data_IF_941609253935
#
_entry.id   IF_941609253935
#
_cell.length_a   1.000
_cell.length_b   1.000
_cell.length_c   1.000
_cell.angle_alpha   90.00
_cell.angle_beta   90.00
_cell.angle_gamma   90.00
#
_symmetry.space_group_name_H-M   'P 1'
#
loop_
_entity.id
_entity.type
_entity.pdbx_description
1 polymer ?
#
# COMPACT_ATOMS: atom_id res chain seq x y z
N UNK A 1 8.08 20.65 -22.02
CA UNK A 1 8.72 20.49 -20.03
C UNK A 1 7.88 21.16 -19.42
N UNK A 2 7.43 20.40 -18.41
CA UNK A 2 7.35 20.82 -17.24
C UNK A 2 8.64 21.79 -16.08
N UNK A 3 8.56 23.10 -15.75
CA UNK A 3 9.33 23.47 -14.80
C UNK A 3 9.65 22.74 -13.63
N UNK A 4 11.13 22.88 -13.47
CA UNK A 4 11.63 22.13 -11.79
C UNK A 4 10.85 22.51 -11.20
N UNK A 5 11.20 21.67 -10.19
CA UNK A 5 9.92 21.93 -8.42
C UNK A 5 10.82 22.77 -7.56
N UNK A 6 10.14 24.02 -7.38
CA UNK A 6 10.89 24.69 -6.06
C UNK A 6 11.63 24.63 -5.25
N UNK A 7 12.01 24.90 -4.91
CA UNK A 7 13.75 24.40 -3.92
C UNK A 7 13.11 24.85 -2.62
N UNK A 8 12.33 25.86 -2.09
CA UNK A 8 11.13 26.04 -0.53
C UNK A 8 10.53 26.98 -0.67
N UNK A 9 9.73 26.65 0.15
CA UNK A 9 8.21 27.04 0.02
C UNK A 9 8.77 28.87 1.37
N UNK A 10 8.96 28.46 1.93
CA UNK A 10 9.25 29.17 3.60
C UNK A 10 10.50 29.48 3.76
N UNK A 11 10.81 30.80 3.86
CA UNK A 11 12.48 31.32 4.36
C UNK A 11 11.98 30.99 6.04
N UNK A 12 13.54 31.49 6.03
CA UNK A 12 14.43 30.92 7.51
C UNK A 12 13.69 31.93 8.22
N UNK A 13 13.27 33.00 8.20
CA UNK A 13 12.20 34.25 8.82
C UNK A 13 10.90 33.49 9.45
N UNK A 14 10.11 32.48 8.40
CA UNK A 14 8.39 32.13 8.05
C UNK A 14 7.66 32.52 7.64
N UNK A 15 8.66 33.30 6.36
CA UNK A 15 7.74 33.98 5.56
C UNK A 15 7.19 33.40 4.00
N UNK A 16 6.29 33.16 3.55
CA UNK A 16 5.99 32.76 2.34
C UNK A 16 6.50 33.51 0.88
N UNK A 17 7.79 32.75 0.53
CA UNK A 17 7.72 33.11 -0.60
C UNK A 17 7.20 33.05 -1.69
N UNK A 18 6.22 32.53 -1.79
CA UNK A 18 5.52 31.79 -3.35
C UNK A 18 3.85 32.02 -2.96
N UNK A 19 3.08 32.58 -3.51
CA UNK A 19 2.07 32.67 -3.58
C UNK A 19 1.12 31.72 -2.98
N UNK A 20 1.65 30.35 -4.05
CA UNK A 20 0.87 28.61 -3.57
C UNK A 20 1.38 27.97 -3.28
N UNK A 21 1.76 28.09 -1.58
CA UNK A 21 2.39 27.30 -1.14
C UNK A 21 2.57 25.95 -1.04
N UNK A 22 2.98 24.83 -0.55
CA UNK A 22 3.04 23.48 -1.18
C UNK A 22 1.75 22.83 0.29
N UNK A 23 1.36 21.50 -0.31
CA UNK A 23 0.06 21.07 0.54
C UNK A 23 0.63 21.26 1.74
N UNK A 24 1.76 20.76 2.36
CA UNK A 24 2.17 20.73 3.36
C UNK A 24 2.79 22.22 4.21
N UNK A 25 3.26 23.07 3.54
CA UNK A 25 3.91 24.12 3.51
C UNK A 25 2.51 25.32 3.62
N UNK A 26 1.95 24.87 3.47
CA UNK A 26 0.73 26.15 3.61
C UNK A 26 -0.04 25.70 4.88
N UNK A 27 0.12 24.68 5.37
CA UNK A 27 -0.48 24.71 6.94
C UNK A 27 0.69 24.42 8.02
N UNK A 28 0.44 25.25 8.83
CA UNK A 28 1.81 25.47 10.08
C UNK A 28 2.00 24.20 10.44
N UNK A 29 0.54 23.63 11.10
CA UNK A 29 0.31 22.42 12.15
C UNK A 29 1.37 21.08 11.48
N UNK A 30 1.00 21.31 9.95
CA UNK A 30 1.44 20.01 9.30
C UNK A 30 2.95 19.74 8.70
N UNK A 31 3.55 18.80 9.38
CA UNK A 31 4.95 18.34 9.12
C UNK A 31 4.95 16.80 9.66
N UNK A 32 6.19 16.42 8.45
CA UNK A 32 6.46 14.62 7.86
C UNK A 32 7.21 14.66 10.11
N UNK A 33 6.56 13.90 10.20
CA UNK A 33 7.20 12.63 11.31
C UNK A 33 7.07 11.45 11.15
N UNK A 34 8.00 10.54 11.68
CA UNK A 34 7.84 9.07 11.51
C UNK A 34 6.80 8.37 12.43
N UNK A 35 6.28 9.18 13.37
CA UNK A 35 5.32 8.84 14.33
C UNK A 35 3.76 9.15 13.86
N UNK A 36 3.76 9.40 12.77
CA UNK A 36 2.80 9.74 12.02
C UNK A 36 2.39 9.37 10.77
N UNK A 37 2.79 8.10 10.38
CA UNK A 37 2.51 7.11 9.25
C UNK A 37 1.14 7.41 8.25
N UNK A 38 0.25 7.93 8.97
CA UNK A 38 -0.70 8.23 7.79
C UNK A 38 -0.43 9.57 6.62
N UNK A 39 0.01 10.31 7.27
CA UNK A 39 0.56 11.44 6.60
C UNK A 39 1.38 11.01 5.57
N UNK A 40 2.09 10.07 6.02
CA UNK A 40 3.41 9.99 5.20
C UNK A 40 3.02 9.23 3.45
N UNK A 41 1.93 8.00 4.45
CA UNK A 41 1.25 6.79 3.36
C UNK A 41 0.31 8.13 2.16
N UNK A 42 -0.04 8.91 2.36
CA UNK A 42 -0.27 9.64 1.31
C UNK A 42 0.13 10.43 0.33
N UNK A 43 1.56 10.46 0.39
CA UNK A 43 2.44 10.62 -0.80
C UNK A 43 3.24 9.37 -0.80
N UNK A 44 2.98 8.57 -0.69
CA UNK A 44 2.88 7.27 -1.10
C UNK A 44 2.69 6.25 -2.28
N UNK A 45 2.97 6.12 -3.59
CA UNK A 45 2.43 5.32 -4.71
C UNK A 45 1.87 4.25 -4.38
N UNK A 46 0.06 3.78 -4.79
CA UNK A 46 -0.86 3.33 -4.61
C UNK A 46 -0.52 1.56 -4.42
N UNK A 47 -0.05 0.88 -2.93
CA UNK A 47 0.43 -0.06 -2.94
C UNK A 47 1.26 -0.39 -2.47
N UNK A 48 2.84 0.46 -2.37
CA UNK A 48 3.96 0.58 -2.84
C UNK A 48 4.59 1.10 -1.84
N UNK A 49 6.08 0.91 -1.09
CA UNK A 49 6.54 1.84 0.01
C UNK A 49 7.28 3.09 -0.97
N UNK A 50 7.36 3.38 -2.02
CA UNK A 50 7.96 4.71 -2.63
C UNK A 50 7.31 5.66 -2.82
N UNK A 51 8.07 6.67 -2.71
CA UNK A 51 7.45 8.28 -2.74
C UNK A 51 7.15 8.16 -4.00
N UNK A 52 5.94 8.73 -4.35
CA UNK A 52 5.59 9.63 -5.43
C UNK A 52 6.24 10.71 -6.12
N UNK A 53 6.63 10.72 -7.61
CA UNK A 53 7.36 11.46 -7.92
C UNK A 53 7.18 13.29 -7.58
N UNK A 54 8.41 14.57 -7.41
CA UNK A 54 8.55 15.22 -6.51
C UNK A 54 6.80 16.31 -7.60
N UNK A 55 6.99 16.06 -9.03
CA UNK A 55 6.09 17.04 -9.75
C UNK A 55 4.95 16.36 -9.38
N UNK A 56 4.40 15.46 -9.26
CA UNK A 56 3.10 14.36 -9.18
C UNK A 56 2.50 15.15 -7.65
N UNK A 57 3.52 15.17 -6.59
CA UNK A 57 3.31 15.24 -5.35
C UNK A 57 3.24 16.72 -4.76
N UNK A 58 3.68 17.46 -5.98
CA UNK A 58 3.53 19.35 -5.24
C UNK A 58 4.36 19.55 -4.27
N UNK A 59 5.21 19.09 -3.77
CA UNK A 59 5.82 19.27 -2.74
C UNK A 59 6.73 20.36 -3.18
N UNK A 60 7.61 21.25 -2.43
CA UNK A 60 8.77 21.79 -2.77
C UNK A 60 10.01 20.49 -2.56
N UNK A 61 11.08 21.06 -2.81
CA UNK A 61 12.67 20.12 -2.94
C UNK A 61 12.74 19.34 -1.25
N UNK A 62 12.53 20.72 -0.29
CA UNK A 62 12.74 20.46 1.00
C UNK A 62 12.32 19.71 1.37
N UNK A 63 10.65 19.72 1.28
CA UNK A 63 9.42 19.39 2.02
C UNK A 63 9.93 17.75 1.62
N UNK A 64 10.34 17.66 0.20
CA UNK A 64 10.39 15.82 -0.46
C UNK A 64 11.55 15.63 0.08
N UNK A 65 12.47 16.09 0.93
CA UNK A 65 13.72 15.41 1.28
C UNK A 65 13.30 15.11 2.73
N UNK A 66 12.73 15.92 3.04
CA UNK A 66 12.44 15.48 4.73
C UNK A 66 11.27 14.52 4.78
N UNK A 67 10.30 14.68 3.86
CA UNK A 67 9.65 13.35 3.41
C UNK A 67 10.42 12.22 3.50
N UNK A 68 11.42 11.84 2.55
CA UNK A 68 12.29 10.47 2.59
C UNK A 68 12.89 10.15 3.70
N UNK A 69 13.59 11.13 4.11
CA UNK A 69 14.65 11.07 5.79
C UNK A 69 13.01 10.60 6.52
N UNK A 70 12.13 10.88 6.69
CA UNK A 70 11.41 10.65 7.79
C UNK A 70 10.64 9.00 7.78
N UNK A 71 10.53 8.73 6.06
CA UNK A 71 9.80 7.61 5.88
C UNK A 71 10.99 6.80 5.39
N UNK A 72 12.66 7.03 5.70
CA UNK A 72 13.66 6.25 6.25
C UNK A 72 13.52 5.50 7.79
N UNK A 73 13.43 6.47 8.76
CA UNK A 73 13.05 6.56 9.83
C UNK A 73 12.22 5.64 10.06
N UNK A 74 10.52 5.97 9.36
CA UNK A 74 9.50 4.89 9.68
C UNK A 74 10.05 3.53 9.14
N UNK A 75 10.67 3.46 8.46
CA UNK A 75 11.23 1.98 7.76
C UNK A 75 11.73 1.35 9.39
N UNK A 76 13.03 2.21 9.58
CA UNK A 76 13.78 1.84 10.43
C UNK A 76 13.11 1.36 11.92
N UNK A 77 11.98 2.69 12.34
CA UNK A 77 11.15 2.24 13.63
C UNK A 77 10.05 0.81 13.35
N UNK A 78 9.87 0.69 12.46
CA UNK A 78 8.57 0.09 12.07
C UNK A 78 7.32 0.50 12.14
N UNK A 79 7.28 1.69 12.22
CA UNK A 79 5.77 2.18 11.85
C UNK A 79 4.85 2.48 10.96
N UNK A 80 5.74 1.91 9.47
CA UNK A 80 4.99 2.15 8.07
C UNK A 80 5.28 0.71 7.72
N UNK A 81 4.64 -0.48 7.06
CA UNK A 81 4.79 -1.12 6.37
C UNK A 81 5.11 -1.28 4.90
N UNK A 82 6.47 -2.12 4.61
CA UNK A 82 7.17 -1.88 3.82
C UNK A 82 7.77 -3.69 3.49
N UNK A 83 7.98 -3.64 1.83
CA UNK A 83 8.50 -5.01 1.43
C UNK A 83 9.92 -4.99 2.19
N UNK A 84 10.42 -5.59 2.57
CA UNK A 84 11.77 -6.44 3.09
C UNK A 84 12.29 -7.54 2.03
N UNK A 85 13.30 -6.83 1.40
CA UNK A 85 14.32 -8.13 0.52
C UNK A 85 14.20 -9.18 1.26
N UNK A 86 14.28 -10.34 0.68
CA UNK A 86 15.35 -11.26 1.44
C UNK A 86 16.74 -11.77 0.79
N UNK A 87 17.79 -11.82 1.62
CA UNK A 87 18.93 -12.27 1.39
C UNK A 87 19.05 -14.07 1.35
N UNK A 88 19.43 -14.86 0.07
CA UNK A 88 20.14 -16.04 -0.10
C UNK A 88 21.26 -16.30 0.59
N UNK A 89 21.47 -16.91 1.17
CA UNK A 89 23.07 -17.59 1.86
C UNK A 89 23.32 -18.46 1.23
N UNK A 90 24.59 -18.86 0.82
CA UNK A 90 25.28 -20.53 0.61
C UNK A 90 26.02 -20.82 1.88
N UNK A 91 25.19 -21.51 2.77
CA UNK A 91 25.52 -22.16 3.76
C UNK A 91 27.29 -22.65 4.07
N UNK A 92 27.49 -23.49 2.86
CA UNK A 92 28.43 -24.38 1.99
C UNK A 92 30.02 -23.30 2.32
N UNK A 93 29.77 -21.80 2.36
CA UNK A 93 31.07 -21.15 2.23
C UNK A 93 31.35 -20.97 4.10
N UNK A 94 30.23 -20.88 4.66
CA UNK A 94 30.53 -20.96 6.23
C UNK A 94 31.12 -22.57 6.96
N UNK A 95 30.15 -23.54 6.47
CA UNK A 95 29.86 -24.93 7.01
C UNK A 95 30.59 -25.87 5.84
N UNK A 96 31.58 -26.26 6.09
CA UNK A 96 32.40 -27.38 5.16
C UNK A 96 31.44 -28.83 5.07
N UNK A 97 31.14 -29.02 6.37
CA UNK A 97 30.53 -30.26 6.86
C UNK A 97 29.06 -30.08 5.52
N UNK A 98 28.38 -29.14 5.55
CA UNK A 98 26.86 -28.52 5.15
C UNK A 98 26.90 -29.20 3.43
N UNK A 99 26.10 -30.49 3.38
CA UNK A 99 25.68 -31.18 2.23
C UNK A 99 24.71 -30.59 1.16
N UNK A 100 23.99 -30.19 1.94
CA UNK A 100 22.66 -30.09 0.99
C UNK A 100 22.86 -29.04 -0.32
N UNK A 101 22.02 -29.15 -0.92
CA UNK A 101 22.26 -28.17 -2.20
C UNK A 101 21.82 -26.42 -1.48
N UNK A 102 22.09 -25.40 -2.29
CA UNK A 102 22.06 -24.39 -2.06
C UNK A 102 20.40 -23.77 -2.27
N UNK A 103 19.89 -23.17 -1.12
CA UNK A 103 18.28 -23.04 -1.14
C UNK A 103 17.98 -22.19 -2.63
N UNK A 104 16.83 -22.40 -3.16
CA UNK A 104 16.40 -21.67 -4.65
C UNK A 104 16.36 -20.32 -4.46
N UNK A 105 16.53 -19.82 -5.00
CA UNK A 105 16.44 -17.95 -5.12
C UNK A 105 14.77 -17.54 -4.53
N UNK A 106 14.68 -17.13 -3.28
CA UNK A 106 13.31 -16.56 -3.29
C UNK A 106 13.19 -15.68 -3.61
N UNK A 107 12.54 -15.20 -5.17
CA UNK A 107 11.87 -14.29 -5.41
C UNK A 107 10.16 -14.35 -4.75
N UNK A 108 9.98 -13.14 -3.50
CA UNK A 108 8.57 -13.14 -3.41
C UNK A 108 7.63 -12.01 -3.68
N UNK A 109 8.14 -11.04 -4.74
CA UNK A 109 7.73 -10.17 -5.60
C UNK A 109 7.28 -10.39 -7.16
N UNK A 110 7.49 -12.36 -7.16
CA UNK A 110 7.11 -12.60 -8.64
C UNK A 110 5.81 -13.79 -8.87
N UNK A 111 5.40 -13.96 -7.71
CA UNK A 111 4.34 -15.02 -8.01
C UNK A 111 3.04 -14.78 -7.14
N UNK A 112 2.00 -14.76 -8.99
CA UNK A 112 0.92 -14.66 -8.34
C UNK A 112 0.11 -15.41 -7.35
N UNK A 113 -0.75 -15.47 -6.76
CA UNK A 113 -1.00 -16.28 -6.22
C UNK A 113 -2.01 -17.82 -6.96
N UNK A 114 -2.39 -17.18 -8.29
CA UNK A 114 -2.37 -18.11 -9.24
C UNK A 114 -1.71 -19.06 -9.22
N UNK A 115 -0.59 -19.36 -9.46
CA UNK A 115 0.85 -19.66 -10.08
C UNK A 115 0.97 -20.82 -8.64
N UNK A 116 0.69 -20.25 -7.39
CA UNK A 116 1.16 -21.23 -6.02
C UNK A 116 0.30 -22.21 -6.27
N UNK A 117 -1.05 -21.88 -6.82
CA UNK A 117 -1.85 -23.62 -6.60
C UNK A 117 -2.47 -23.73 -8.38
N UNK A 118 -1.47 -23.97 -9.13
CA UNK A 118 -2.66 -24.75 -10.70
C UNK A 118 -3.44 -25.21 -11.10
N UNK A 119 -4.04 -25.54 -10.01
CA UNK A 119 -5.12 -26.30 -9.75
C UNK A 119 -6.23 -25.64 -9.07
N UNK A 120 -7.32 -25.89 -11.11
CA UNK A 120 -8.64 -24.71 -10.53
C UNK A 120 -9.02 -24.97 -9.46
N UNK A 121 -9.06 -23.68 -8.84
CA UNK A 121 -9.64 -23.68 -7.69
C UNK A 121 -11.19 -24.57 -7.61
N UNK A 122 -11.03 -26.18 -7.15
CA UNK A 122 -11.33 -27.10 -6.27
C UNK A 122 -13.15 -26.36 -5.90
N UNK A 123 -13.84 -26.45 -6.81
CA UNK A 123 -15.87 -26.00 -6.56
C UNK A 123 -15.81 -26.18 -5.30
N UNK A 124 -15.58 -25.59 -4.39
CA UNK A 124 -16.35 -25.80 -2.77
C UNK A 124 -17.49 -26.11 -3.90
N UNK A 125 -17.90 -27.59 -3.19
CA UNK A 125 -19.53 -27.80 -3.29
C UNK A 125 -20.22 -26.89 -2.19
N UNK A 126 -20.67 -25.79 -3.28
CA UNK A 126 -21.81 -24.60 -2.37
C UNK A 126 -22.78 -25.32 -1.90
N UNK A 127 -22.92 -25.32 -0.53
CA UNK A 127 -24.11 -26.23 0.11
C UNK A 127 -25.68 -25.76 -0.68
N UNK A 128 -25.93 -27.05 -1.46
CA UNK A 128 -26.70 -27.01 -2.43
C UNK A 128 -27.11 -25.69 -3.07
N UNK A 129 -26.66 -25.59 -4.14
CA UNK A 129 -27.52 -24.54 -5.03
C UNK A 129 -29.09 -24.61 -5.36
N UNK A 130 -29.77 -23.95 -4.95
CA UNK A 130 -31.16 -24.56 -4.47
C UNK A 130 -31.94 -24.24 -6.25
N UNK A 131 -31.89 -25.63 -6.66
CA UNK A 131 -32.22 -25.60 -7.77
C UNK A 131 -34.19 -25.65 -7.89
N UNK A 132 -34.98 -25.03 -7.69
CA UNK A 132 -36.06 -24.63 -8.10
C UNK A 132 -36.90 -23.69 -7.02
N UNK A 133 -35.72 -22.83 -6.00
CA UNK A 133 -36.07 -21.99 -5.33
C UNK A 133 -35.70 -20.55 -6.19
N UNK A 134 -37.23 -20.59 -6.71
CA UNK A 134 -37.36 -19.12 -7.51
C UNK A 134 -37.19 -17.72 -7.19
N UNK A 135 -35.76 -17.22 -6.32
CA UNK A 135 -36.14 -16.09 -5.64
C UNK A 135 -36.32 -14.64 -6.15
N UNK A 136 -36.69 -14.83 -7.57
CA UNK A 136 -37.33 -13.89 -8.18
C UNK A 136 -38.73 -13.36 -7.60
N UNK A 137 -39.66 -14.38 -6.99
CA UNK A 137 -41.07 -14.38 -6.92
C UNK A 137 -41.62 -14.10 -5.70
N UNK A 138 -40.84 -13.23 -4.73
CA UNK A 138 -41.06 -12.23 -3.41
C UNK A 138 -42.32 -12.21 -3.11
N UNK A 139 -42.77 -11.65 -4.27
CA UNK A 139 -44.64 -10.73 -4.38
C UNK A 139 -45.36 -11.72 -3.53
N UNK A 140 -45.48 -13.07 -4.02
CA UNK A 140 -46.49 -14.04 -4.00
C UNK A 140 -46.28 -14.62 -2.84
N UNK A 141 -45.29 -14.40 -2.02
CA UNK A 141 -45.48 -14.54 -0.58
C UNK A 141 -46.01 -13.75 0.02
N UNK A 142 -45.36 -12.42 -0.07
CA UNK A 142 -46.30 -11.17 0.19
C UNK A 142 -47.95 -11.23 0.39
N UNK A 143 -48.57 -11.46 -0.76
CA UNK A 143 -49.96 -11.52 -1.06
C UNK A 143 -50.47 -13.05 -0.10
N UNK A 144 -49.75 -13.68 0.05
CA UNK A 144 -50.30 -14.78 0.92
C UNK A 144 -50.47 -14.26 2.32
N UNK A 145 -49.40 -13.59 2.92
CA UNK A 145 -49.30 -12.70 4.23
C UNK A 145 -50.21 -12.32 4.77
N UNK A 146 -50.49 -10.99 3.28
CA UNK A 146 -51.63 -10.05 3.38
C UNK A 146 -52.86 -10.43 3.36
N UNK A 147 -53.54 -11.75 2.51
CA UNK A 147 -54.65 -12.31 2.79
C UNK A 147 -55.10 -13.15 3.79
N UNK A 148 -53.88 -13.58 4.67
CA UNK A 148 -54.10 -14.67 6.19
C UNK A 148 -54.23 -13.41 7.34
N UNK A 149 -54.33 -12.20 6.86
CA UNK A 149 -54.05 -10.78 7.93
C UNK A 149 -55.66 -9.81 8.07
N UNK A 150 -56.27 -10.52 7.01
CA UNK A 150 -57.84 -10.10 7.02
C UNK A 150 -58.66 -11.52 7.69
#
# INVERSE_FOLDING_TARGET
LQPPPRLFCIDKHGRFNVNNACPVCRDEYLFFDYRNPELIEQFLSDGTHHPIDILKSGLCREQYAMLKAQLLAAKEHGTITFGVDFRNFDFREWYKDWKEPPMPHVERAGIRLQDIHPDPLVSFPVFKRDYNNDWDQWWLRHDKFAKKAK
#
